data_IF_639117020227
#
_entry.id   IF_639117020227
#
_cell.length_a   1.000
_cell.length_b   1.000
_cell.length_c   1.000
_cell.angle_alpha   90.00
_cell.angle_beta   90.00
_cell.angle_gamma   90.00
#
_symmetry.space_group_name_H-M   'P 1'
#
loop_
_entity.id
_entity.type
_entity.pdbx_description
1 polymer ?
#
# COMPACT_ATOMS: atom_id res chain seq x y z
N UNK A 1 -13.41 -6.74 9.42
CA UNK A 1 -12.93 -5.60 8.36
C UNK A 1 -13.17 -6.06 7.01
N UNK A 2 -14.25 -5.10 5.84
CA UNK A 2 -14.91 -5.20 5.14
C UNK A 2 -14.22 -6.07 3.44
N UNK A 3 -12.97 -5.80 3.68
CA UNK A 3 -11.71 -6.38 2.80
C UNK A 3 -11.68 -7.97 2.67
N UNK A 4 -11.80 -7.81 4.29
CA UNK A 4 -11.73 -9.85 4.13
C UNK A 4 -13.01 -10.41 3.60
N UNK A 5 -14.10 -10.02 3.51
CA UNK A 5 -15.01 -10.69 2.73
C UNK A 5 -14.70 -10.95 1.17
N UNK A 6 -13.53 -10.40 0.36
CA UNK A 6 -13.64 -10.62 -0.99
C UNK A 6 -12.14 -11.36 -1.00
N UNK A 7 -11.95 -11.71 -0.12
CA UNK A 7 -10.62 -12.66 0.40
C UNK A 7 -11.30 -14.32 0.12
N UNK A 8 -10.52 -15.60 -1.13
CA UNK A 8 -11.39 -16.74 -0.94
C UNK A 8 -11.05 -17.64 0.67
N UNK A 9 -11.68 -17.64 1.29
CA UNK A 9 -11.76 -18.45 2.70
C UNK A 9 -10.97 -19.75 2.78
N UNK A 10 -10.70 -20.72 1.65
CA UNK A 10 -9.70 -21.46 1.56
C UNK A 10 -7.88 -21.11 1.14
N UNK A 11 -7.85 -20.50 0.51
CA UNK A 11 -6.85 -19.36 0.35
C UNK A 11 -5.77 -19.52 1.61
N UNK A 12 -4.26 -19.39 0.57
CA UNK A 12 -3.05 -19.02 1.79
C UNK A 12 -3.09 -17.64 2.12
N UNK A 13 -3.75 -17.32 0.92
CA UNK A 13 -3.55 -15.46 1.05
C UNK A 13 -4.61 -14.95 2.21
N UNK A 14 -5.91 -15.46 2.55
CA UNK A 14 -6.72 -15.70 3.46
C UNK A 14 -5.77 -15.74 5.01
N UNK A 15 -5.93 -17.11 4.78
CA UNK A 15 -4.92 -17.30 5.97
C UNK A 15 -3.29 -16.27 6.30
N UNK A 16 -2.69 -15.77 5.18
CA UNK A 16 -1.49 -14.66 6.21
C UNK A 16 -2.37 -13.50 6.30
N UNK A 17 -3.36 -12.99 5.49
CA UNK A 17 -4.34 -11.27 5.91
C UNK A 17 -5.08 -11.74 7.11
N UNK A 18 -5.30 -13.15 7.90
CA UNK A 18 -5.82 -13.39 8.92
C UNK A 18 -4.69 -13.00 9.86
N UNK A 19 -3.70 -13.52 10.01
CA UNK A 19 -2.01 -13.47 10.83
C UNK A 19 -2.14 -12.32 10.74
N UNK A 20 -1.65 -11.35 9.73
CA UNK A 20 -1.44 -9.63 10.02
C UNK A 20 -2.73 -9.39 10.79
N UNK A 21 -3.55 -9.55 10.67
CA UNK A 21 -5.03 -8.58 11.31
C UNK A 21 -4.67 -9.19 12.28
N UNK A 22 -4.64 -10.38 13.11
CA UNK A 22 -4.64 -10.47 14.36
C UNK A 22 -3.42 -10.09 14.88
N UNK A 23 -2.13 -10.00 14.42
CA UNK A 23 -0.84 -9.54 14.73
C UNK A 23 -1.40 -7.91 15.17
N UNK A 24 -1.60 -6.97 14.27
CA UNK A 24 -2.16 -5.98 14.74
C UNK A 24 -2.80 -5.69 15.48
N UNK A 25 -4.09 -6.35 15.88
CA UNK A 25 -4.82 -6.31 16.87
C UNK A 25 -4.35 -6.64 18.10
N UNK A 26 -2.88 -7.35 18.44
CA UNK A 26 -2.98 -7.75 19.61
C UNK A 26 -1.42 -6.99 20.10
N UNK A 27 -1.35 -5.93 19.18
CA UNK A 27 0.37 -5.47 19.76
C UNK A 27 -0.19 -3.90 19.66
N UNK A 28 0.03 -3.36 20.37
CA UNK A 28 -0.08 -1.51 20.36
C UNK A 28 1.15 -1.07 19.38
N UNK A 29 2.09 -1.28 19.48
CA UNK A 29 3.30 -0.94 17.55
C UNK A 29 3.14 -1.88 17.05
N UNK A 30 3.58 -0.99 15.98
CA UNK A 30 3.68 -1.76 14.39
C UNK A 30 5.45 -2.52 14.62
N UNK A 31 6.36 -2.25 14.98
CA UNK A 31 7.82 -2.97 15.29
C UNK A 31 7.38 -4.17 15.93
N UNK A 32 6.48 -4.59 16.69
CA UNK A 32 6.21 -5.45 17.84
C UNK A 32 5.64 -6.32 16.87
N UNK A 33 4.63 -5.75 16.43
CA UNK A 33 3.11 -6.49 15.23
C UNK A 33 3.99 -7.45 14.30
N UNK A 34 4.93 -6.77 13.35
CA UNK A 34 5.78 -7.11 12.77
C UNK A 34 6.65 -8.40 12.95
N UNK A 35 7.57 -7.73 13.97
CA UNK A 35 8.70 -9.14 14.50
C UNK A 35 7.62 -10.30 14.91
N UNK A 36 6.28 -10.64 15.30
CA UNK A 36 5.78 -11.72 15.26
C UNK A 36 5.72 -12.29 14.16
N UNK A 37 5.51 -12.02 13.18
CA UNK A 37 4.75 -12.40 11.37
C UNK A 37 6.48 -12.67 10.75
N UNK A 38 7.55 -12.24 11.56
CA UNK A 38 8.53 -12.74 10.66
C UNK A 38 8.93 -13.96 10.40
N UNK A 39 8.47 -15.02 11.11
CA UNK A 39 8.86 -16.09 11.07
C UNK A 39 7.94 -16.89 10.17
N UNK A 40 6.63 -16.81 10.04
CA UNK A 40 5.64 -17.01 9.22
C UNK A 40 6.05 -16.65 7.70
N UNK A 41 6.48 -15.64 7.50
CA UNK A 41 7.03 -15.29 5.85
C UNK A 41 8.78 -15.24 5.87
N UNK A 42 9.59 -15.96 6.37
CA UNK A 42 10.75 -16.06 6.37
C UNK A 42 11.50 -17.18 5.08
N UNK A 43 10.31 -17.82 4.27
CA UNK A 43 10.86 -18.31 3.51
C UNK A 43 10.45 -17.89 2.13
N UNK A 44 9.34 -16.95 2.40
CA UNK A 44 9.18 -15.91 1.00
C UNK A 44 10.19 -14.86 0.28
N UNK A 45 10.08 -14.61 -0.58
CA UNK A 45 10.83 -13.85 -1.54
C UNK A 45 10.29 -12.02 -0.72
N UNK A 46 10.93 -10.88 -0.60
CA UNK A 46 10.64 -9.51 -0.20
C UNK A 46 9.72 -9.30 -0.81
N UNK A 47 9.44 -9.52 -2.17
CA UNK A 47 8.43 -9.21 -3.35
C UNK A 47 7.23 -10.03 -3.61
N UNK A 48 7.53 -11.22 -2.83
CA UNK A 48 6.25 -11.95 -2.87
C UNK A 48 4.88 -11.20 -1.90
N UNK A 49 3.86 -11.60 -2.78
CA UNK A 49 2.24 -11.27 -2.09
C UNK A 49 2.13 -11.12 -0.82
N UNK A 50 2.49 -12.08 -0.36
CA UNK A 50 2.11 -12.75 1.31
C UNK A 50 2.37 -11.47 2.46
N UNK A 51 3.99 -11.57 2.42
CA UNK A 51 4.73 -10.49 3.09
C UNK A 51 4.12 -8.78 2.76
N UNK A 52 4.11 -8.31 1.35
CA UNK A 52 3.59 -7.46 1.02
C UNK A 52 1.86 -7.20 1.53
N UNK A 53 1.64 -7.94 1.16
CA UNK A 53 0.11 -7.49 2.03
C UNK A 53 -0.22 -7.60 3.73
N UNK A 54 0.85 -8.50 4.42
CA UNK A 54 1.11 -8.20 5.47
C UNK A 54 1.31 -6.59 5.81
N UNK A 55 2.89 -6.08 5.19
CA UNK A 55 2.90 -4.65 5.09
C UNK A 55 1.98 -3.95 5.35
N UNK A 56 1.02 -3.80 3.94
CA UNK A 56 0.34 -3.24 3.86
C UNK A 56 -0.94 -3.31 5.12
N UNK A 57 -1.29 -4.52 5.32
CA UNK A 57 -1.70 -4.03 6.59
C UNK A 57 -1.56 -3.27 7.66
N UNK A 58 -0.32 -3.79 8.09
CA UNK A 58 0.61 -2.62 8.69
C UNK A 58 0.06 -1.02 8.99
N UNK A 59 0.76 -0.83 7.66
CA UNK A 59 0.86 0.78 6.82
C UNK A 59 -0.42 1.19 7.74
N UNK A 60 -1.46 0.73 7.06
CA UNK A 60 -3.21 1.37 6.94
C UNK A 60 -3.59 1.08 8.70
N UNK A 61 -3.40 0.38 9.54
CA UNK A 61 -3.54 0.03 10.94
C UNK A 61 -2.70 0.89 11.68
N UNK A 62 -1.80 1.15 11.95
CA UNK A 62 -0.45 1.69 12.66
C UNK A 62 -0.48 3.68 11.73
N UNK A 63 -0.99 3.71 10.96
CA UNK A 63 -0.52 5.34 10.10
C UNK A 63 -1.65 6.07 11.13
N UNK A 64 -2.69 5.96 11.39
CA UNK A 64 -3.78 7.20 12.32
C UNK A 64 -3.70 8.14 10.95
N UNK A 65 -4.08 7.65 9.91
CA UNK A 65 -4.37 8.61 8.91
C UNK A 65 -3.12 9.64 8.16
N UNK A 66 -2.39 9.53 8.70
CA UNK A 66 -0.91 9.97 8.26
C UNK A 66 0.16 9.24 7.24
N UNK A 67 -0.10 10.16 6.24
CA UNK A 67 0.99 9.33 5.03
C UNK A 67 1.95 9.15 5.07
N UNK A 68 2.73 10.10 5.96
CA UNK A 68 4.41 9.93 6.23
C UNK A 68 4.78 9.12 7.04
N UNK A 69 3.85 8.66 7.97
CA UNK A 69 3.82 7.55 9.49
C UNK A 69 4.06 6.61 8.54
N UNK A 70 3.02 6.38 7.97
CA UNK A 70 2.67 4.91 6.66
C UNK A 70 3.41 4.41 5.84
N UNK A 71 4.38 5.41 5.48
CA UNK A 71 5.57 5.08 4.61
C UNK A 71 6.51 4.76 5.38
N UNK A 72 6.82 5.26 6.75
CA UNK A 72 7.49 4.94 7.82
C UNK A 72 7.67 3.57 8.54
N UNK A 73 6.47 3.06 8.83
CA UNK A 73 5.81 1.91 9.26
C UNK A 73 6.31 0.82 8.01
N UNK A 74 5.97 1.11 6.52
CA UNK A 74 6.19 0.86 5.76
C UNK A 74 7.81 0.16 4.96
N UNK A 75 8.68 1.26 5.47
CA UNK A 75 10.21 1.24 5.63
C UNK A 75 10.99 0.02 6.71
N UNK A 76 9.88 0.59 8.03
CA UNK A 76 9.99 -0.49 9.11
C UNK A 76 9.94 -2.24 8.72
N UNK A 77 9.12 -2.57 8.22
CA UNK A 77 8.54 -4.03 7.84
C UNK A 77 9.75 -4.21 6.85
N UNK A 78 10.25 -3.23 5.84
CA UNK A 78 11.53 -3.38 5.01
C UNK A 78 11.04 -4.81 3.84
N UNK A 79 10.29 -5.11 3.22
CA UNK A 79 9.87 -5.64 2.61
C UNK A 79 9.96 -5.20 1.15
N UNK A 80 9.13 -5.05 -0.40
CA UNK A 80 8.69 -4.48 -1.29
C UNK A 80 8.32 -2.61 -0.77
N UNK A 81 9.31 -1.94 -0.45
CA UNK A 81 8.56 -0.89 0.25
C UNK A 81 7.82 0.14 -0.84
N UNK A 82 8.33 0.07 -2.35
CA UNK A 82 7.69 1.07 -3.18
C UNK A 82 6.44 0.90 -3.71
N UNK A 83 5.94 -0.44 -4.03
CA UNK A 83 4.99 -1.18 -4.96
C UNK A 83 3.73 -0.93 -3.14
N UNK A 84 4.31 -1.43 -1.85
CA UNK A 84 3.60 -1.89 -1.02
C UNK A 84 3.22 0.34 -0.35
N UNK A 85 4.24 1.44 -0.27
CA UNK A 85 3.86 2.82 -0.40
C UNK A 85 2.97 3.18 -1.64
N UNK A 86 3.05 2.54 -2.86
CA UNK A 86 2.40 3.49 -4.11
C UNK A 86 0.95 2.58 -4.02
N UNK A 87 0.80 1.71 -3.01
CA UNK A 87 -1.04 1.15 -2.28
C UNK A 87 -1.78 1.52 -1.53
N UNK A 88 -1.10 2.03 0.23
CA UNK A 88 -1.47 2.33 0.66
C UNK A 88 -0.97 3.92 0.49
N UNK A 89 -0.47 4.45 -0.14
CA UNK A 89 -0.18 6.26 -0.35
C UNK A 89 -1.87 6.10 -1.09
N UNK A 90 -2.12 5.49 -2.06
CA UNK A 90 -3.31 5.69 -2.63
C UNK A 90 -4.33 5.56 -2.44
N UNK A 91 -4.51 4.74 -1.23
CA UNK A 91 -5.97 4.88 -0.43
C UNK A 91 -5.79 5.80 0.62
N UNK A 92 -4.75 6.31 0.98
CA UNK A 92 -4.60 7.53 1.96
C UNK A 92 -4.49 8.93 1.00
N UNK A 93 -4.36 8.70 0.07
CA UNK A 93 -4.35 10.21 -0.85
C UNK A 93 -5.64 10.65 -1.40
N UNK A 94 -6.31 9.13 -1.35
CA UNK A 94 -8.31 9.50 -1.64
C UNK A 94 -8.71 9.70 -0.68
N UNK A 95 -8.54 9.29 0.70
CA UNK A 95 -9.23 9.73 1.63
C UNK A 95 -9.12 10.96 2.55
N UNK A 96 -7.39 11.30 2.48
CA UNK A 96 -7.05 12.80 3.18
C UNK A 96 -6.49 13.62 1.71
N UNK A 97 -5.93 14.86 2.67
CA UNK A 97 -5.43 15.63 1.72
C UNK A 97 -4.06 14.93 1.87
N UNK A 98 -2.88 15.42 0.70
CA UNK A 98 -1.31 14.61 1.16
C UNK A 98 -0.79 16.18 1.43
N UNK A 99 -0.19 16.22 1.90
CA UNK A 99 1.29 17.39 2.20
C UNK A 99 2.21 17.58 1.00
N UNK A 100 2.71 18.78 0.80
CA UNK A 100 2.63 19.58 -0.61
C UNK A 100 4.13 18.43 -0.55
N UNK A 101 4.62 18.34 0.58
CA UNK A 101 6.31 17.88 0.32
C UNK A 101 6.26 16.43 -0.22
N UNK A 102 5.25 15.62 0.19
CA UNK A 102 5.01 14.26 -0.82
C UNK A 102 5.04 14.44 -2.24
N UNK A 103 4.57 15.63 -2.50
CA UNK A 103 4.11 15.53 -4.52
C UNK A 103 4.80 16.56 -5.20
N UNK A 104 5.16 17.69 -4.12
CA UNK A 104 6.36 18.84 -5.01
C UNK A 104 7.12 18.03 -5.61
N UNK A 105 7.97 17.03 -4.97
CA UNK A 105 9.69 16.57 -5.62
C UNK A 105 9.26 16.05 -6.58
N UNK A 106 7.87 15.46 -7.18
CA UNK A 106 7.42 15.07 -8.56
C UNK A 106 7.28 16.12 -9.42
N UNK A 107 7.15 17.27 -9.42
CA UNK A 107 6.16 18.32 -9.65
C UNK A 107 5.69 18.02 -11.31
N UNK A 108 4.60 17.34 -10.74
CA UNK A 108 3.33 16.93 -11.73
C UNK A 108 4.02 15.91 -12.97
N UNK A 109 5.07 15.50 -12.61
CA UNK A 109 5.88 14.75 -14.37
C UNK A 109 5.90 13.11 -14.10
N UNK A 110 5.69 12.13 -14.70
CA UNK A 110 5.44 11.21 -14.67
C UNK A 110 6.68 10.47 -15.92
N UNK A 111 7.68 9.87 -15.83
CA UNK A 111 8.58 9.53 -17.10
C UNK A 111 8.12 7.79 -16.74
N UNK A 112 7.81 7.20 -18.17
CA UNK A 112 7.65 6.21 -18.22
C UNK A 112 8.37 5.35 -19.71
N UNK A 113 8.51 4.33 -19.76
CA UNK A 113 9.27 3.41 -21.01
C UNK A 113 8.12 2.92 -21.57
N UNK A 114 6.82 3.58 -21.79
CA UNK A 114 6.32 2.59 -22.66
C UNK A 114 6.49 4.23 -23.97
N UNK A 115 6.05 3.23 -25.74
CA UNK A 115 6.59 4.24 -26.37
C UNK A 115 5.15 4.89 -26.65
N UNK A 116 5.83 6.18 -26.48
CA UNK A 116 4.85 7.12 -27.07
C UNK A 116 3.75 8.25 -25.83
N UNK A 117 4.24 7.73 -24.82
CA UNK A 117 4.27 7.66 -23.58
C UNK A 117 5.58 8.06 -22.23
N UNK A 118 6.37 8.52 -22.83
CA UNK A 118 7.69 8.87 -21.77
C UNK A 118 7.82 9.65 -21.24
N UNK A 119 7.11 10.73 -21.33
CA UNK A 119 6.51 11.85 -20.18
C UNK A 119 5.27 12.31 -20.41
N UNK A 120 4.60 12.21 -19.72
CA UNK A 120 3.10 12.70 -18.57
C UNK A 120 2.69 13.50 -17.98
N UNK A 121 2.24 14.22 -17.46
CA UNK A 121 1.98 15.33 -15.86
C UNK A 121 0.91 14.11 -15.90
N UNK A 122 1.25 14.18 -14.25
CA UNK A 122 0.66 13.15 -13.19
C UNK A 122 -0.80 13.53 -13.14
N UNK A 123 -1.32 14.65 -13.15
CA UNK A 123 -2.66 15.82 -12.98
C UNK A 123 -3.90 15.10 -14.48
N UNK A 124 -2.61 15.12 -15.74
CA UNK A 124 -3.29 14.76 -16.82
C UNK A 124 -3.72 13.40 -16.96
N UNK A 125 -3.15 12.31 -16.85
CA UNK A 125 -3.26 10.95 -16.53
C UNK A 125 -4.20 10.57 -15.86
N UNK A 126 -4.38 11.26 -14.67
CA UNK A 126 -5.20 11.13 -13.80
C UNK A 126 -7.17 11.66 -13.77
N UNK A 127 -6.60 12.57 -14.79
CA UNK A 127 -7.88 13.53 -15.77
C UNK A 127 -8.78 12.50 -16.05
N UNK A 128 -7.21 11.86 -17.04
CA UNK A 128 -7.75 10.86 -18.80
C UNK A 128 -8.57 9.93 -17.57
N UNK A 129 -8.05 9.14 -16.93
CA UNK A 129 -8.71 8.27 -15.90
C UNK A 129 -10.17 8.23 -16.03
N UNK A 130 -10.25 9.39 -14.84
CA UNK A 130 -11.17 9.89 -14.50
C UNK A 130 -12.31 9.82 -15.81
N UNK A 131 -12.18 10.87 -16.55
CA UNK A 131 -13.02 11.13 -17.67
C UNK A 131 -13.28 9.72 -18.55
N UNK A 132 -12.34 8.64 -18.72
CA UNK A 132 -13.22 7.66 -19.09
C UNK A 132 -14.04 7.16 -18.42
N UNK A 133 -13.20 6.97 -17.07
CA UNK A 133 -14.84 6.10 -15.55
C UNK A 133 -15.91 6.77 -15.80
N UNK A 134 -15.98 7.87 -15.89
CA UNK A 134 -17.64 8.66 -16.35
C UNK A 134 -18.08 9.02 -17.08
N UNK A 135 -17.64 8.31 -18.50
CA UNK A 135 -17.59 7.72 -20.05
C UNK A 135 -18.68 6.79 -20.40
N UNK A 136 -18.30 5.84 -19.53
CA UNK A 136 -18.43 4.23 -19.04
C UNK A 136 -19.78 4.18 -18.35
N UNK A 137 -20.37 5.46 -18.02
CA UNK A 137 -21.43 5.37 -17.47
C UNK A 137 -22.76 5.46 -18.09
#
# INVERSE_FOLDING_TARGET
>A
MKSRDYIPEDSEFAHFFDLALESVKSHDNHIASWEALEKSIKTYNWIHTYPNMMAVVHGLWYCGDEIGRAFRILADCGVDVDCNAGEVGSVLGIMFPIDPKWTDPFNDTLETYVPGMKQLKISELAKWTTDIVRRMK
#
